data_IF_819888346350
#
_entry.id   IF_819888346350
#
_cell.length_a   1.000
_cell.length_b   1.000
_cell.length_c   1.000
_cell.angle_alpha   90.00
_cell.angle_beta   90.00
_cell.angle_gamma   90.00
#
_symmetry.space_group_name_H-M   'P 1'
#
loop_
_entity.id
_entity.type
_entity.pdbx_description
1 polymer ?
#
# COMPACT_ATOMS: atom_id res chain seq x y z
N UNK A 1 15.93 -16.37 6.74
CA UNK A 1 15.96 -14.96 6.66
C UNK A 1 16.79 -14.99 8.09
N UNK A 2 18.26 -14.49 7.85
CA UNK A 2 18.81 -14.58 9.10
C UNK A 2 19.45 -12.39 9.33
N UNK A 3 18.91 -11.82 10.94
CA UNK A 3 18.73 -11.09 10.95
C UNK A 3 19.95 -10.66 12.27
N UNK A 4 20.80 -10.18 11.78
CA UNK A 4 22.19 -10.34 13.68
C UNK A 4 22.10 -11.41 13.73
N UNK A 5 22.18 -12.01 15.10
CA UNK A 5 22.06 -13.42 15.45
C UNK A 5 20.93 -13.95 15.73
N UNK A 6 19.46 -13.32 15.11
CA UNK A 6 18.35 -13.69 14.56
C UNK A 6 17.87 -14.59 13.84
N UNK A 7 16.86 -15.41 13.62
CA UNK A 7 16.32 -15.90 12.37
C UNK A 7 14.67 -16.50 12.49
N UNK A 8 14.47 -15.74 10.84
CA UNK A 8 12.36 -15.72 10.75
C UNK A 8 12.53 -17.02 9.77
N UNK A 9 12.20 -18.13 9.85
CA UNK A 9 12.19 -18.90 9.35
C UNK A 9 10.62 -20.00 9.63
N UNK A 10 9.98 -20.68 8.33
CA UNK A 10 10.62 -20.84 6.70
C UNK A 10 9.54 -18.75 6.22
N UNK A 11 10.61 -18.92 5.46
CA UNK A 11 10.80 -17.74 4.42
C UNK A 11 10.81 -18.07 2.91
N UNK A 12 9.24 -18.02 2.68
CA UNK A 12 9.19 -18.35 0.89
C UNK A 12 10.23 -17.25 0.15
N UNK A 13 11.34 -17.76 -0.94
CA UNK A 13 11.95 -17.08 -2.00
C UNK A 13 10.89 -16.05 -2.46
N UNK A 14 9.86 -16.41 -3.23
CA UNK A 14 8.93 -15.43 -3.49
C UNK A 14 8.59 -14.38 -2.88
N UNK A 15 8.42 -14.20 -1.68
CA UNK A 15 8.38 -13.04 -0.73
C UNK A 15 9.09 -12.25 -0.63
N UNK A 16 10.60 -13.05 -0.58
CA UNK A 16 12.48 -12.23 -0.38
C UNK A 16 12.25 -11.50 -1.90
N UNK A 17 11.89 -12.29 -2.91
CA UNK A 17 11.96 -11.64 -4.13
C UNK A 17 10.99 -10.98 -5.34
N UNK A 18 10.13 -10.53 -3.68
CA UNK A 18 8.62 -9.98 -4.74
C UNK A 18 9.43 -8.17 -4.88
N UNK A 19 8.94 -7.84 -5.65
CA UNK A 19 9.31 -6.36 -6.14
C UNK A 19 7.75 -5.51 -6.47
N UNK A 20 7.83 -4.26 -6.55
CA UNK A 20 7.12 -3.33 -7.39
C UNK A 20 7.88 -2.23 -7.44
N UNK A 21 7.67 -2.36 -9.18
CA UNK A 21 8.29 -0.80 -9.57
C UNK A 21 9.90 -1.62 -10.02
N UNK A 22 9.77 -2.92 -9.67
CA UNK A 22 11.35 -3.20 -9.82
C UNK A 22 12.20 -3.09 -8.71
N UNK A 23 11.44 -2.32 -7.47
CA UNK A 23 12.55 -2.56 -5.72
C UNK A 23 11.63 -3.19 -5.36
N UNK A 24 12.97 -4.42 -4.49
CA UNK A 24 12.32 -5.52 -3.84
C UNK A 24 11.71 -4.81 -2.29
N UNK A 25 10.67 -5.37 -1.80
CA UNK A 25 9.88 -4.48 -0.88
C UNK A 25 10.02 -4.64 0.07
N UNK A 26 10.67 -5.93 0.73
CA UNK A 26 10.82 -6.52 1.66
C UNK A 26 12.40 -6.01 2.59
N UNK A 27 13.12 -6.19 1.39
CA UNK A 27 14.26 -5.24 1.81
C UNK A 27 14.32 -3.76 1.82
N UNK A 28 13.82 -3.18 0.86
CA UNK A 28 13.41 -1.54 1.45
C UNK A 28 12.76 -1.14 2.65
N UNK A 29 11.74 -2.13 2.74
CA UNK A 29 11.10 -2.12 4.43
C UNK A 29 11.96 -2.31 5.23
N UNK A 30 12.76 -2.86 5.16
CA UNK A 30 14.00 -3.48 6.36
C UNK A 30 14.86 -2.77 6.14
N UNK A 31 15.44 -2.05 5.43
CA UNK A 31 16.68 -1.27 5.26
C UNK A 31 16.13 0.11 5.48
N UNK A 32 14.53 0.85 5.48
CA UNK A 32 14.90 1.91 6.19
C UNK A 32 14.09 1.87 7.71
N UNK A 33 14.18 1.06 8.36
CA UNK A 33 13.91 0.87 9.66
C UNK A 33 15.06 0.28 10.25
N UNK A 34 16.32 0.02 9.73
CA UNK A 34 17.00 -0.44 9.94
C UNK A 34 18.10 0.85 10.38
N UNK A 35 18.27 1.87 9.06
CA UNK A 35 18.59 3.40 9.46
C UNK A 35 18.02 4.00 10.13
N UNK A 36 16.41 3.59 10.41
CA UNK A 36 16.21 4.70 11.75
C UNK A 36 17.03 4.13 12.68
N UNK A 37 16.85 2.87 12.89
CA UNK A 37 17.36 2.20 14.42
C UNK A 37 18.32 3.04 14.51
N UNK A 38 19.57 3.04 14.02
CA UNK A 38 20.57 4.05 13.87
C UNK A 38 20.78 5.36 14.06
N UNK A 39 19.40 6.31 13.87
CA UNK A 39 19.23 7.98 13.90
C UNK A 39 20.22 8.05 12.42
N UNK A 40 19.77 7.09 11.59
CA UNK A 40 20.22 7.83 10.40
C UNK A 40 18.76 7.64 9.33
N UNK A 41 18.85 8.67 8.36
CA UNK A 41 18.20 8.78 7.23
C UNK A 41 18.84 7.58 6.30
N UNK A 42 17.35 7.38 5.03
CA UNK A 42 17.56 5.93 4.34
C UNK A 42 18.28 6.23 3.55
N UNK A 43 19.28 7.55 3.24
CA UNK A 43 20.58 7.51 2.35
C UNK A 43 21.69 7.83 3.45
N UNK A 44 21.20 7.62 4.29
CA UNK A 44 22.38 7.13 5.17
C UNK A 44 22.75 8.88 5.67
N UNK A 45 22.45 9.83 5.46
CA UNK A 45 22.43 10.95 6.18
C UNK A 45 21.88 11.01 7.98
N UNK A 46 22.16 11.93 8.55
CA UNK A 46 21.76 12.25 9.52
C UNK A 46 20.14 13.27 9.14
N UNK A 47 19.08 12.64 9.91
CA UNK A 47 17.61 12.89 9.94
C UNK A 47 17.34 14.68 9.60
N UNK A 48 16.69 15.39 9.55
CA UNK A 48 16.52 16.73 9.55
C UNK A 48 15.29 16.62 9.95
N UNK A 49 14.40 18.26 10.17
CA UNK A 49 13.09 18.47 10.63
C UNK A 49 12.39 17.10 10.77
N UNK A 50 10.96 16.76 10.60
CA UNK A 50 10.56 15.82 10.89
C UNK A 50 11.04 14.24 10.44
N UNK A 51 12.02 13.87 9.94
CA UNK A 51 12.50 12.29 9.71
C UNK A 51 13.40 12.75 10.72
N UNK A 52 13.78 13.75 11.54
CA UNK A 52 14.33 13.33 12.83
C UNK A 52 13.48 12.60 13.71
N UNK A 53 12.67 12.66 13.52
CA UNK A 53 11.58 12.28 15.17
C UNK A 53 10.95 10.81 14.37
N UNK A 54 11.39 10.19 15.22
CA UNK A 54 11.44 8.66 15.26
C UNK A 54 11.94 7.61 16.43
N UNK A 55 11.85 6.76 16.31
CA UNK A 55 12.45 5.62 17.32
C UNK A 55 13.24 5.47 16.88
N UNK A 56 14.69 5.52 18.16
CA UNK A 56 16.26 4.98 18.43
C UNK A 56 16.31 3.81 18.71
N UNK A 57 16.95 2.69 18.04
CA UNK A 57 16.74 1.44 18.44
C UNK A 57 15.92 0.74 17.95
N UNK A 58 15.71 -0.85 17.44
CA UNK A 58 14.43 -1.21 16.88
C UNK A 58 13.39 -1.99 17.62
N UNK A 59 12.04 -1.13 17.73
CA UNK A 59 10.86 -1.62 18.61
C UNK A 59 10.64 -3.33 18.44
N UNK A 60 9.74 -3.80 19.48
CA UNK A 60 9.53 -4.99 19.43
C UNK A 60 8.70 -5.20 18.03
N UNK A 61 7.40 -4.21 17.80
CA UNK A 61 6.54 -3.73 17.13
C UNK A 61 7.11 -3.86 15.32
N UNK A 62 8.34 -3.44 15.49
CA UNK A 62 8.78 -3.58 14.22
C UNK A 62 9.18 -5.30 13.64
N UNK A 63 9.33 -6.07 14.97
CA UNK A 63 9.65 -7.04 14.22
C UNK A 63 8.28 -8.32 13.99
N UNK A 64 7.16 -7.56 14.78
CA UNK A 64 5.55 -7.89 14.20
C UNK A 64 5.70 -7.69 13.13
N UNK A 65 5.78 -6.42 12.65
CA UNK A 65 5.35 -5.76 11.48
C UNK A 65 6.26 -6.30 10.11
N UNK A 66 7.51 -6.80 10.19
CA UNK A 66 8.22 -7.41 9.51
C UNK A 66 7.12 -9.13 9.17
N UNK A 67 7.49 -9.39 10.31
CA UNK A 67 6.58 -11.43 10.48
C UNK A 67 5.33 -10.76 9.49
N UNK A 68 4.48 -9.69 10.04
CA UNK A 68 3.43 -9.57 9.20
C UNK A 68 3.58 -9.20 7.25
N UNK A 69 4.51 -8.33 7.12
CA UNK A 69 4.78 -8.50 6.02
C UNK A 69 5.08 -9.44 5.10
N UNK A 70 6.20 -10.29 5.61
CA UNK A 70 6.56 -11.98 5.45
C UNK A 70 5.28 -12.53 5.15
N UNK A 71 4.55 -12.51 5.64
CA UNK A 71 2.71 -13.63 5.69
C UNK A 71 2.22 -12.78 5.01
N UNK A 72 2.11 -11.86 4.20
CA UNK A 72 1.28 -10.95 3.72
C UNK A 72 2.05 -11.20 2.24
N UNK A 73 3.20 -11.01 1.86
CA UNK A 73 3.97 -11.54 0.88
C UNK A 73 4.05 -12.83 0.56
N UNK A 74 4.09 -14.06 1.17
CA UNK A 74 3.96 -15.10 0.74
C UNK A 74 2.34 -15.80 0.46
N UNK A 75 1.19 -14.81 1.09
CA UNK A 75 0.24 -14.90 0.87
C UNK A 75 -0.66 -14.92 -0.44
N UNK A 76 0.19 -13.41 -0.82
CA UNK A 76 0.04 -13.11 -2.19
C UNK A 76 1.08 -13.87 -3.39
N UNK A 77 1.98 -14.28 -3.28
CA UNK A 77 2.66 -15.70 -4.01
C UNK A 77 1.60 -16.92 -4.02
N UNK A 78 1.16 -17.71 -2.74
CA UNK A 78 0.30 -18.43 -3.02
C UNK A 78 -1.24 -17.90 -4.00
N UNK A 79 -1.36 -16.73 -4.33
CA UNK A 79 -2.70 -16.53 -4.90
C UNK A 79 -2.08 -16.31 -6.37
N UNK A 80 -0.86 -16.58 -6.54
CA UNK A 80 -0.08 -16.11 -8.20
C UNK A 80 -1.16 -16.86 -9.06
N UNK A 81 -1.38 -17.92 -8.99
CA UNK A 81 -1.90 -19.01 -10.15
C UNK A 81 -3.28 -18.48 -10.39
N UNK A 82 -4.30 -18.29 -9.00
CA UNK A 82 -5.68 -17.58 -9.14
C UNK A 82 -5.74 -16.54 -9.79
N UNK A 83 -4.83 -16.11 -9.58
CA UNK A 83 -4.83 -13.87 -10.12
C UNK A 83 -4.66 -13.86 -11.55
N UNK A 84 -3.60 -14.79 -11.73
CA UNK A 84 -3.03 -15.21 -13.21
C UNK A 84 -4.72 -15.72 -14.23
N UNK A 85 -5.15 -16.71 -13.51
CA UNK A 85 -6.26 -17.11 -13.99
C UNK A 85 -7.43 -15.56 -14.29
N UNK A 86 -7.79 -15.31 -13.11
CA UNK A 86 -8.51 -14.11 -13.15
C UNK A 86 -8.37 -13.23 -14.78
N UNK A 87 -6.58 -12.97 -14.56
CA UNK A 87 -6.25 -11.96 -15.49
C UNK A 87 -6.35 -12.21 -16.92
N UNK A 88 -6.10 -13.43 -17.49
CA UNK A 88 -6.19 -14.29 -18.60
C UNK A 88 -7.97 -14.16 -18.98
N UNK A 89 -9.02 -14.38 -17.88
CA UNK A 89 -10.28 -14.15 -17.70
C UNK A 89 -11.35 -12.84 -18.37
N UNK A 90 -10.12 -11.76 -17.94
CA UNK A 90 -10.42 -10.21 -17.80
C UNK A 90 -10.37 -9.93 -19.65
N UNK A 91 -8.82 -10.70 -19.88
CA UNK A 91 -8.35 -10.14 -20.93
C UNK A 91 -8.80 -10.11 -22.37
N UNK A 92 -9.74 -11.62 -22.09
CA UNK A 92 -10.31 -12.44 -23.19
C UNK A 92 -11.92 -12.16 -22.87
N UNK A 93 -12.65 -11.15 -21.67
CA UNK A 93 -13.76 -11.15 -21.38
C UNK A 93 -15.06 -10.30 -22.13
N UNK A 94 -15.93 -10.88 -21.97
CA UNK A 94 -16.55 -9.51 -23.08
C UNK A 94 -16.88 -8.21 -22.34
N UNK A 95 -16.31 -7.08 -23.10
CA UNK A 95 -16.62 -5.61 -22.65
C UNK A 95 -17.69 -4.71 -22.96
N UNK A 96 -17.98 -4.37 -21.72
CA UNK A 96 -19.35 -3.56 -21.96
C UNK A 96 -19.08 -2.38 -22.91
N UNK A 97 -19.85 -2.30 -23.81
CA UNK A 97 -19.92 -1.24 -25.22
C UNK A 97 -20.22 -0.06 -24.42
N UNK A 98 -20.15 1.09 -25.13
CA UNK A 98 -20.92 2.13 -24.49
C UNK A 98 -22.62 2.13 -25.04
N UNK A 99 -22.65 1.57 -25.80
CA UNK A 99 -24.05 1.03 -26.29
C UNK A 99 -25.02 0.33 -25.12
N UNK A 100 -24.79 -0.14 -24.71
CA UNK A 100 -25.18 -1.13 -23.66
C UNK A 100 -25.39 -0.43 -22.32
N UNK A 101 -24.19 0.66 -21.71
CA UNK A 101 -24.15 1.81 -20.81
C UNK A 101 -25.51 2.67 -20.94
N UNK A 102 -26.02 3.10 -22.73
CA UNK A 102 -26.58 3.59 -22.38
C UNK A 102 -28.06 3.40 -22.60
N UNK A 103 -27.85 1.99 -22.91
CA UNK A 103 -29.45 1.22 -22.97
C UNK A 103 -29.73 1.16 -21.64
N UNK A 104 -28.77 0.75 -20.42
CA UNK A 104 -28.77 0.74 -19.46
C UNK A 104 -29.33 1.86 -18.40
N UNK A 105 -29.27 3.36 -18.69
CA UNK A 105 -28.90 4.07 -18.49
C UNK A 105 -28.03 4.90 -17.68
N UNK A 106 -26.81 4.21 -17.50
CA UNK A 106 -25.81 4.78 -17.02
C UNK A 106 -24.90 5.90 -17.86
N UNK A 107 -24.83 6.21 -19.56
CA UNK A 107 -24.41 7.24 -20.22
C UNK A 107 -25.85 7.54 -20.74
N UNK A 108 -25.77 9.04 -21.04
CA UNK A 108 -24.29 9.57 -20.84
C UNK A 108 -24.08 9.99 -18.84
N UNK A 109 -23.36 10.60 -18.28
CA UNK A 109 -22.68 10.23 -17.05
C UNK A 109 -24.03 11.79 -16.86
N UNK A 110 -24.37 11.49 -15.51
CA UNK A 110 -25.10 12.90 -15.10
C UNK A 110 -24.02 14.00 -15.05
N UNK A 111 -24.91 15.10 -15.03
CA UNK A 111 -24.36 16.73 -14.46
C UNK A 111 -23.65 16.69 -13.31
N UNK A 112 -24.77 16.10 -12.33
CA UNK A 112 -24.15 16.13 -10.82
C UNK A 112 -22.82 15.72 -10.55
N UNK A 113 -22.69 14.36 -11.26
CA UNK A 113 -21.72 13.54 -11.33
C UNK A 113 -20.12 14.07 -11.33
N UNK A 114 -20.55 14.82 -12.33
CA UNK A 114 -19.16 15.61 -13.23
C UNK A 114 -18.75 17.15 -12.22
N UNK A 115 -19.32 16.84 -11.08
CA UNK A 115 -19.01 18.24 -10.06
C UNK A 115 -18.11 17.53 -9.04
N UNK A 116 -16.96 18.31 -8.43
CA UNK A 116 -16.18 17.78 -7.07
C UNK A 116 -16.90 17.64 -6.38
N UNK A 117 -16.14 16.57 -5.76
CA UNK A 117 -17.32 15.99 -4.33
C UNK A 117 -18.28 16.82 -3.78
N UNK A 118 -19.20 17.14 -3.14
CA UNK A 118 -20.42 18.15 -2.48
C UNK A 118 -19.52 18.32 -1.23
N UNK A 119 -18.75 17.08 -0.64
CA UNK A 119 -17.74 17.43 0.97
C UNK A 119 -16.81 18.31 0.63
N UNK A 120 -16.57 18.91 -0.37
CA UNK A 120 -15.30 19.67 -0.46
C UNK A 120 -16.17 21.27 -1.40
N UNK A 121 -17.50 21.19 -0.87
CA UNK A 121 -17.82 22.26 -1.33
C UNK A 121 -18.73 23.54 -0.56
N UNK A 122 -18.61 22.61 1.04
CA UNK A 122 -18.98 22.96 2.36
C UNK A 122 -18.12 23.55 2.88
N UNK A 123 -18.64 24.64 3.03
CA UNK A 123 -17.77 26.08 4.13
C UNK A 123 -17.50 24.93 4.99
N UNK A 124 -16.27 24.69 5.84
CA UNK A 124 -16.07 24.32 7.09
C UNK A 124 -16.42 25.47 8.50
N UNK A 125 -17.60 24.84 9.63
CA UNK A 125 -17.96 25.85 10.16
C UNK A 125 -17.60 25.66 11.38
N UNK A 126 -16.39 25.68 11.72
CA UNK A 126 -15.81 25.06 13.13
C UNK A 126 -14.22 25.45 13.35
N UNK A 127 -13.60 25.69 14.56
CA UNK A 127 -12.05 25.85 14.89
C UNK A 127 -11.24 24.40 14.73
N UNK A 128 -11.54 23.68 14.39
CA UNK A 128 -10.95 22.37 13.80
C UNK A 128 -11.68 21.32 12.44
N UNK A 129 -12.50 22.53 11.27
CA UNK A 129 -13.18 21.77 10.24
C UNK A 129 -14.26 20.61 10.15
N UNK A 130 -15.11 20.53 11.23
CA UNK A 130 -15.73 19.82 11.63
C UNK A 130 -17.09 19.99 11.22
N UNK A 131 -17.92 18.94 10.28
CA UNK A 131 -19.17 18.97 9.99
C UNK A 131 -20.12 18.69 11.10
N UNK A 132 -21.00 19.80 11.14
CA UNK A 132 -22.27 19.33 12.00
C UNK A 132 -23.44 18.34 10.40
N UNK A 133 -23.12 17.27 11.24
CA UNK A 133 -24.56 15.91 10.40
C UNK A 133 -25.86 16.78 10.97
N UNK A 134 -26.52 17.57 10.81
CA UNK A 134 -28.40 17.71 11.27
C UNK A 134 -28.63 16.68 10.50
#
# INVERSE_FOLDING_TARGET
LIVGDGRISPVPSAAWEFTVGGVRVLELWFGRRAAAATGRGPDGAAPDGLDAVGARGWPREWTSELLELITVLALLDATAGARQELWAALDTGPLIAPAELRAAGVLPVQPSARRPASVLGHQEEGPEGQFALL
#
